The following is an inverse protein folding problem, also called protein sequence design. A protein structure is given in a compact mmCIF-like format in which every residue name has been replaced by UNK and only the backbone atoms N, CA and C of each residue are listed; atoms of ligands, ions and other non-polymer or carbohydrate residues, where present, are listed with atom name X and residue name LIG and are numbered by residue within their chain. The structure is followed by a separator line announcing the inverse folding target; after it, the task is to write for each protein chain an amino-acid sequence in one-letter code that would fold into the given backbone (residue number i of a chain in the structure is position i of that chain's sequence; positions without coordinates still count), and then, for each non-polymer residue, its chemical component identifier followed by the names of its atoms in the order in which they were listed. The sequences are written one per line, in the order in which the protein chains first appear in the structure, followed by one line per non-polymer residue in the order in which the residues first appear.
data_IF_399530631950
#
_entry.id   IF_399530631950
#
_cell.length_a   1.000
_cell.length_b   1.000
_cell.length_c   1.000
_cell.angle_alpha   90.00
_cell.angle_beta   90.00
_cell.angle_gamma   90.00
#
_symmetry.space_group_name_H-M   'P 1'
#
loop_
_entity.id
_entity.type
_entity.pdbx_description
1 polymer ?
#
# COMPACT_ATOMS: atom_id res chain seq x y z
N UNK A 1 10.62 2.88 -2.31
CA UNK A 1 10.35 4.22 -3.82
C UNK A 1 9.22 4.63 -4.13
N UNK A 2 9.45 5.76 -4.86
CA UNK A 2 8.51 6.75 -5.32
C UNK A 2 8.39 7.14 -6.49
N UNK A 3 7.63 7.40 -7.90
CA UNK A 3 7.62 8.27 -9.05
C UNK A 3 6.70 8.97 -9.00
N UNK A 4 6.70 9.73 -9.21
CA UNK A 4 5.50 11.11 -10.14
C UNK A 4 5.91 11.41 -11.31
N UNK A 5 5.08 11.85 -12.52
CA UNK A 5 4.63 11.73 -13.61
C UNK A 5 5.40 13.45 -13.65
N UNK A 6 6.14 14.11 -13.65
CA UNK A 6 7.08 15.23 -13.97
C UNK A 6 6.10 16.18 -14.54
N UNK A 7 5.64 15.97 -15.33
CA UNK A 7 4.36 17.24 -16.11
C UNK A 7 2.91 17.06 -15.15
N UNK A 8 3.19 16.38 -14.21
CA UNK A 8 2.17 15.91 -13.25
C UNK A 8 1.35 17.76 -12.76
N UNK A 9 0.46 17.70 -13.19
CA UNK A 9 -0.45 18.63 -12.16
C UNK A 9 -1.75 18.70 -11.99
N UNK A 10 -2.07 18.78 -10.60
CA UNK A 10 -2.35 17.94 -9.64
C UNK A 10 -4.05 19.27 -9.62
N UNK A 11 -3.85 20.50 -9.93
CA UNK A 11 -4.90 21.54 -10.16
C UNK A 11 -6.28 20.52 -10.91
N UNK A 12 -5.95 19.56 -11.77
CA UNK A 12 -6.33 19.49 -12.66
C UNK A 12 -7.42 18.30 -12.16
N UNK A 13 -7.48 18.01 -11.11
CA UNK A 13 -8.16 16.72 -10.52
C UNK A 13 -9.02 17.11 -9.16
N UNK A 14 -9.84 16.57 -9.09
CA UNK A 14 -11.06 17.65 -7.83
C UNK A 14 -11.79 16.62 -7.13
N UNK A 15 -11.24 15.14 -7.41
CA UNK A 15 -12.35 13.65 -6.61
C UNK A 15 -11.20 12.58 -6.80
N UNK A 16 -11.19 11.99 -5.74
CA UNK A 16 -9.97 10.61 -5.39
C UNK A 16 -10.99 9.40 -5.87
N UNK A 17 -11.34 8.35 -6.46
CA UNK A 17 -11.45 7.06 -6.69
C UNK A 17 -10.44 5.96 -5.78
N UNK A 18 -11.19 5.03 -4.61
CA UNK A 18 -10.03 3.78 -5.06
C UNK A 18 -10.60 2.83 -5.10
N UNK A 19 -10.15 2.63 -5.87
CA UNK A 19 -10.28 1.07 -6.03
C UNK A 19 -10.35 -0.37 -4.70
N UNK A 20 -10.85 -1.45 -4.89
CA UNK A 20 -10.92 -2.05 -3.85
C UNK A 20 -8.99 -2.72 -3.76
N UNK A 21 -8.95 -2.65 -2.69
CA UNK A 21 -7.43 -3.32 -1.89
C UNK A 21 -7.49 -4.73 -2.60
N UNK A 22 -6.32 -4.82 -2.74
CA UNK A 22 -5.98 -6.35 -3.38
C UNK A 22 -4.83 -7.25 -3.21
N UNK A 23 -4.91 -8.21 -2.60
CA UNK A 23 -3.45 -9.06 -2.85
C UNK A 23 -3.16 -9.59 -4.35
N UNK A 24 -1.51 -9.19 -3.96
CA UNK A 24 -0.43 -9.79 -5.01
C UNK A 24 0.46 -10.28 -5.71
N UNK A 25 1.32 -11.32 -5.77
CA UNK A 25 -0.41 -12.45 -5.40
C UNK A 25 -1.26 -12.62 -4.14
N UNK A 26 -2.49 -13.37 -4.82
CA UNK A 26 -3.02 -14.04 -3.96
C UNK A 26 -2.94 -15.22 -3.08
N UNK A 27 -2.54 -14.34 -1.52
CA UNK A 27 -1.86 -15.21 -0.55
C UNK A 27 -3.17 -16.50 -0.41
N UNK A 28 -2.80 -17.58 0.11
CA UNK A 28 -2.92 -18.73 0.89
C UNK A 28 -2.68 -18.24 2.59
N UNK A 29 -3.61 -18.45 3.00
CA UNK A 29 -3.95 -18.51 4.92
C UNK A 29 -3.27 -19.31 5.36
N UNK A 30 -2.27 -19.65 6.40
CA UNK A 30 -1.52 -20.07 7.13
C UNK A 30 -1.76 -19.85 8.60
N UNK A 31 -1.49 -20.96 9.67
CA UNK A 31 -1.64 -21.41 10.64
C UNK A 31 -1.06 -19.84 11.79
N UNK A 32 -0.01 -19.35 11.17
CA UNK A 32 0.44 -17.67 11.41
C UNK A 32 -0.14 -16.56 10.84
N UNK A 33 -0.31 -16.48 9.50
CA UNK A 33 -1.56 -15.83 8.95
C UNK A 33 -2.43 -16.47 8.95
N UNK A 34 -3.59 -16.17 9.22
CA UNK A 34 -4.75 -16.71 8.78
C UNK A 34 -5.56 -16.03 7.98
N UNK A 35 -6.41 -16.36 7.12
CA UNK A 35 -7.42 -15.89 6.07
C UNK A 35 -8.06 -14.61 6.61
N UNK A 36 -8.31 -14.69 8.11
CA UNK A 36 -8.91 -13.57 8.69
C UNK A 36 -8.31 -12.77 8.72
N UNK A 37 -6.69 -12.80 9.34
CA UNK A 37 -6.03 -11.64 9.23
C UNK A 37 -5.62 -11.04 8.01
N UNK A 38 -5.39 -12.08 6.72
CA UNK A 38 -5.65 -11.52 5.66
C UNK A 38 -6.65 -10.43 4.92
N UNK A 39 -7.57 -11.19 5.61
CA UNK A 39 -8.96 -10.11 5.19
C UNK A 39 -9.10 -8.74 6.03
N UNK A 40 -8.48 -8.97 7.40
CA UNK A 40 -8.52 -7.76 8.10
C UNK A 40 -7.45 -6.75 8.02
N UNK A 41 -6.21 -7.13 7.29
CA UNK A 41 -5.37 -6.36 6.68
C UNK A 41 -5.96 -5.60 5.75
N UNK A 42 -5.88 -5.84 4.88
CA UNK A 42 -6.63 -5.95 3.30
C UNK A 42 -8.34 -4.45 3.49
N UNK A 43 -8.92 -5.01 4.01
CA UNK A 43 -10.38 -4.38 4.49
C UNK A 43 -9.56 -2.79 5.54
N UNK A 44 -8.15 -3.31 6.62
CA UNK A 44 -7.66 -1.80 7.38
C UNK A 44 -7.28 -0.85 6.11
N UNK A 45 -6.04 -1.66 5.32
CA UNK A 45 -5.57 -0.42 4.16
C UNK A 45 -6.85 -0.02 3.51
N UNK A 46 -7.46 -0.21 2.84
CA UNK A 46 -8.25 -0.01 1.83
C UNK A 46 -9.24 1.21 2.73
N UNK A 47 -9.51 1.11 3.90
CA UNK A 47 -10.26 1.99 4.60
C UNK A 47 -9.18 3.27 5.17
N UNK A 48 -7.81 3.00 5.56
CA UNK A 48 -6.95 4.06 6.09
C UNK A 48 -6.53 4.91 5.05
N UNK A 49 -6.46 4.39 3.50
CA UNK A 49 -6.61 5.02 2.14
C UNK A 49 -7.67 6.12 2.02
N UNK A 50 -8.74 5.41 2.33
CA UNK A 50 -10.10 6.11 1.86
C UNK A 50 -10.06 7.37 3.42
N UNK A 51 -9.96 7.00 4.31
CA UNK A 51 -9.72 8.19 5.00
C UNK A 51 -9.01 9.02 5.24
N UNK A 52 -7.29 8.64 4.93
CA UNK A 52 -6.71 9.91 4.70
C UNK A 52 -6.82 11.05 3.24
N UNK A 53 -7.07 10.16 1.99
CA UNK A 53 -7.49 10.78 0.81
C UNK A 53 -8.38 12.04 1.01
N UNK A 54 -10.14 11.73 2.12
CA UNK A 54 -11.12 12.33 2.05
C UNK A 54 -10.51 13.50 2.66
N UNK A 55 -9.31 13.72 3.06
CA UNK A 55 -9.12 14.99 4.00
C UNK A 55 -8.69 16.10 2.80
N UNK A 56 -8.48 15.38 1.88
CA UNK A 56 -7.74 16.54 0.38
C UNK A 56 -8.93 16.73 -0.79
N UNK A 57 -9.62 15.12 -0.73
CA UNK A 57 -10.53 14.97 -2.51
C UNK A 57 -11.54 14.49 -1.91
N UNK A 58 -12.31 15.10 -2.04
CA UNK A 58 -13.81 14.33 -2.26
C UNK A 58 -13.97 12.97 -3.10
N UNK A 59 -13.95 11.89 -1.79
CA UNK A 59 -14.42 10.30 -2.78
C UNK A 59 -15.27 10.36 -3.84
N UNK A 60 -14.73 10.12 -5.22
CA UNK A 60 -15.90 9.73 -6.24
C UNK A 60 -16.24 7.86 -6.13
N UNK A 61 -17.06 7.62 -6.38
CA UNK A 61 -17.69 6.28 -7.06
C UNK A 61 -17.35 5.56 -8.08
N UNK A 62 -16.82 6.15 -9.13
CA UNK A 62 -16.14 5.82 -10.24
C UNK A 62 -15.07 6.62 -11.13
N UNK A 63 -13.92 5.70 -11.73
CA UNK A 63 -13.00 6.98 -12.78
C UNK A 63 -13.91 7.65 -13.40
N UNK A 64 -13.24 8.97 -13.43
CA UNK A 64 -13.54 9.54 -14.86
C UNK A 64 -13.01 11.05 -14.71
N UNK A 65 -13.07 12.12 -15.68
CA UNK A 65 -12.21 13.01 -16.05
C UNK A 65 -12.32 13.84 -14.67
N UNK A 66 -11.40 14.32 -14.12
CA UNK A 66 -11.11 14.88 -12.69
C UNK A 66 -10.50 14.46 -11.61
N UNK A 67 -10.64 13.09 -11.57
CA UNK A 67 -10.56 11.86 -10.81
C UNK A 67 -9.12 11.19 -10.72
N UNK A 68 -8.73 11.17 -9.58
CA UNK A 68 -7.82 10.36 -9.07
C UNK A 68 -8.01 9.06 -8.78
N UNK A 69 -7.81 7.96 -9.72
CA UNK A 69 -8.04 6.44 -9.52
C UNK A 69 -6.91 6.29 -8.65
N UNK A 70 -7.20 5.87 -7.49
CA UNK A 70 -6.17 4.78 -6.60
C UNK A 70 -6.17 3.30 -6.32
N UNK A 71 -5.23 2.73 -7.31
CA UNK A 71 -4.82 1.53 -7.73
C UNK A 71 -4.37 0.79 -6.81
N UNK A 72 -4.24 -0.10 -5.48
CA UNK A 72 -3.26 -0.67 -4.43
C UNK A 72 -3.65 -2.07 -4.36
N UNK A 73 -2.37 -2.35 -4.42
CA UNK A 73 -1.57 -4.02 -3.59
C UNK A 73 -1.35 -4.17 -2.43
N UNK A 74 -1.74 -5.27 -1.75
CA UNK A 74 -0.83 -5.73 -0.54
C UNK A 74 0.18 -6.65 -1.09
N UNK A 75 1.49 -6.70 -1.34
CA UNK A 75 2.17 -7.52 -2.18
C UNK A 75 3.18 -8.24 -1.24
N UNK A 76 2.93 -8.02 0.12
CA UNK A 76 3.80 -8.73 1.22
C UNK A 76 2.99 -9.38 2.43
N UNK A 77 2.94 -10.26 3.33
CA UNK A 77 2.71 -10.02 4.76
C UNK A 77 3.94 -11.21 5.27
N UNK A 78 4.27 -11.12 6.11
CA UNK A 78 5.45 -12.11 6.52
C UNK A 78 5.32 -11.83 8.50
N UNK A 79 5.23 -12.68 9.11
CA UNK A 79 5.46 -13.09 10.37
C UNK A 79 7.01 -13.64 11.37
N UNK A 80 8.05 -13.96 9.99
CA UNK A 80 8.96 -14.34 10.62
C UNK A 80 10.87 -13.54 9.59
N UNK A 81 11.51 -13.90 10.19
CA UNK A 81 12.52 -14.11 9.70
C UNK A 81 13.10 -14.90 8.70
N UNK A 82 12.57 -15.74 7.74
CA UNK A 82 13.11 -16.22 6.81
C UNK A 82 13.12 -15.10 5.75
N UNK A 83 14.19 -14.65 5.26
CA UNK A 83 14.29 -13.60 4.33
C UNK A 83 12.97 -13.81 3.07
N UNK A 84 12.22 -13.00 2.57
CA UNK A 84 10.91 -12.95 1.99
C UNK A 84 12.03 -13.01 0.87
N UNK A 85 11.62 -14.20 0.16
CA UNK A 85 12.62 -15.07 -0.85
C UNK A 85 12.16 -13.69 -2.05
N UNK A 86 13.33 -13.72 -3.03
CA UNK A 86 12.64 -12.68 -3.80
C UNK A 86 11.64 -12.92 -4.85
N UNK A 87 10.92 -14.28 -4.55
CA UNK A 87 9.91 -14.09 -5.31
C UNK A 87 8.74 -13.85 -4.81
N UNK A 88 8.67 -13.39 -3.85
CA UNK A 88 7.53 -13.16 -3.02
C UNK A 88 7.03 -11.57 -3.08
N UNK A 89 8.18 -10.65 -3.81
CA UNK A 89 8.38 -9.48 -4.35
C UNK A 89 7.97 -9.40 -5.77
N UNK A 90 7.00 -9.95 -6.47
CA UNK A 90 6.69 -9.62 -7.58
C UNK A 90 6.11 -8.28 -7.74
N UNK A 91 6.70 -7.52 -8.48
CA UNK A 91 6.14 -5.86 -8.71
C UNK A 91 4.99 -5.93 -9.16
N UNK A 92 3.91 -5.44 -9.06
CA UNK A 92 2.22 -5.48 -9.85
C UNK A 92 3.06 -4.56 -11.07
N UNK A 93 3.09 -5.07 -12.21
CA UNK A 93 3.76 -4.98 -13.40
C UNK A 93 4.01 -3.20 -13.34
N UNK A 94 5.40 -2.92 -13.58
CA UNK A 94 5.82 -2.14 -14.10
C UNK A 94 7.34 -1.19 -13.22
N UNK A 95 7.73 -1.62 -12.14
CA UNK A 95 9.09 -1.26 -11.53
C UNK A 95 10.06 -2.43 -11.23
N UNK A 96 10.50 -2.27 -12.85
CA UNK A 96 11.80 -3.30 -12.69
C UNK A 96 13.04 -2.50 -11.56
N UNK A 97 12.36 -1.91 -10.64
CA UNK A 97 13.40 -1.49 -9.42
C UNK A 97 13.86 -2.64 -8.40
N UNK A 98 15.09 -3.08 -8.40
CA UNK A 98 15.47 -3.96 -7.62
C UNK A 98 15.42 -3.28 -6.13
N UNK A 99 14.28 -3.65 -5.82
CA UNK A 99 14.59 -3.27 -3.99
C UNK A 99 15.42 -4.29 -3.39
N UNK A 100 16.73 -3.38 -3.52
CA UNK A 100 17.96 -3.92 -2.54
C UNK A 100 17.02 -4.18 -0.94
N UNK A 101 17.47 -5.59 -1.03
CA UNK A 101 16.96 -6.07 0.15
C UNK A 101 17.54 -5.55 1.12
N UNK A 102 17.27 -4.51 2.00
CA UNK A 102 17.98 -3.63 3.19
C UNK A 102 18.38 -5.11 4.28
N UNK A 103 19.13 -5.41 4.72
CA UNK A 103 19.66 -6.32 5.79
C UNK A 103 18.84 -5.79 6.89
N UNK A 104 18.41 -6.69 7.62
CA UNK A 104 18.43 -6.42 8.91
C UNK A 104 16.93 -6.42 9.67
N UNK A 105 15.81 -7.72 9.12
CA UNK A 105 14.62 -8.05 9.56
C UNK A 105 14.89 -9.08 10.91
N UNK A 106 15.23 -8.55 12.17
CA UNK A 106 14.87 -9.55 13.57
C UNK A 106 14.28 -10.32 13.40
N UNK A 107 14.44 -11.49 14.22
CA UNK A 107 13.34 -12.86 14.43
C UNK A 107 12.47 -12.37 14.93
N UNK A 108 11.25 -12.74 14.23
CA UNK A 108 9.75 -12.49 15.25
C UNK A 108 9.01 -11.15 14.70
N UNK A 109 9.70 -10.24 13.72
CA UNK A 109 9.01 -9.23 13.18
C UNK A 109 7.67 -9.42 12.03
N UNK A 110 6.84 -8.75 12.29
CA UNK A 110 5.57 -8.68 11.28
C UNK A 110 6.18 -7.66 10.18
N UNK A 111 5.74 -8.45 9.13
CA UNK A 111 6.35 -7.21 7.94
C UNK A 111 5.30 -6.99 6.59
N UNK A 112 4.93 -6.10 6.04
CA UNK A 112 4.14 -5.32 5.59
C UNK A 112 4.51 -4.71 4.17
N UNK A 113 4.22 -5.04 2.80
CA UNK A 113 4.64 -4.91 1.53
C UNK A 113 3.39 -4.15 1.20
N UNK A 114 3.49 -3.17 0.18
CA UNK A 114 2.27 -2.28 -0.87
C UNK A 114 2.73 -1.95 -1.83
N UNK A 115 2.02 -1.91 -2.62
CA UNK A 115 2.33 -1.19 -3.96
C UNK A 115 1.18 -0.26 -4.24
N UNK A 116 1.31 0.92 -4.76
CA UNK A 116 -0.07 1.47 -5.46
C UNK A 116 0.21 2.26 -6.49
N UNK A 117 -0.57 2.09 -7.79
CA UNK A 117 -0.67 2.81 -8.68
C UNK A 117 -1.58 4.18 -8.43
N UNK A 118 -1.44 5.39 -9.13
CA UNK A 118 -2.07 6.84 -9.67
C UNK A 118 -2.17 6.99 -10.30
N UNK A 119 -3.48 6.96 -11.21
CA UNK A 119 -4.00 7.33 -12.52
C UNK A 119 -5.00 8.35 -13.08
N UNK A 120 -4.66 8.98 -14.07
CA UNK A 120 -5.78 9.96 -14.28
C UNK A 120 -7.37 9.08 -14.74
N UNK A 121 -8.23 9.53 -14.46
CA UNK A 121 -9.50 8.44 -14.32
C UNK A 121 -10.00 8.68 -15.71
N UNK A 122 -9.45 9.82 -16.61
CA UNK A 122 -10.43 9.71 -18.22
C UNK A 122 -9.33 8.92 -18.76
N UNK A 123 -8.29 9.12 -18.88
CA UNK A 123 -7.20 8.37 -19.94
C UNK A 123 -6.88 7.17 -19.06
N UNK A 124 -6.92 7.03 -18.14
CA UNK A 124 -5.97 5.50 -17.57
C UNK A 124 -4.04 5.94 -17.52
N UNK A 125 -4.39 6.79 -17.74
CA UNK A 125 -2.35 6.89 -17.92
C UNK A 125 -2.35 7.03 -16.38
N UNK A 126 -0.65 6.02 -15.97
CA UNK A 126 -0.34 6.22 -14.68
C UNK A 126 0.86 7.44 -14.57
N UNK A 127 0.04 8.55 -13.45
CA UNK A 127 0.84 9.60 -13.16
C UNK A 127 1.59 9.61 -11.75
N UNK A 128 1.36 8.53 -11.11
CA UNK A 128 2.62 8.19 -10.04
C UNK A 128 2.76 6.93 -9.19
N UNK A 129 3.49 5.99 -8.73
CA UNK A 129 3.34 4.90 -8.25
C UNK A 129 4.35 5.26 -7.01
N UNK A 130 4.05 4.22 -6.26
CA UNK A 130 5.23 3.89 -4.45
C UNK A 130 5.01 2.47 -4.43
N UNK A 131 6.03 2.70 -4.12
CA UNK A 131 6.23 0.64 -3.23
C UNK A 131 6.70 0.88 -1.84
N UNK A 132 6.53 0.29 -1.15
CA UNK A 132 6.53 0.37 0.61
C UNK A 132 6.97 -0.69 0.96
N UNK A 133 7.88 -0.90 1.90
CA UNK A 133 7.78 -2.13 2.69
C UNK A 133 8.05 -1.89 4.35
N UNK A 134 7.55 -1.97 5.31
CA UNK A 134 7.28 -1.51 6.67
C UNK A 134 7.53 -2.79 7.52
N UNK A 135 8.08 -2.37 8.79
CA UNK A 135 7.72 -3.39 9.65
C UNK A 135 6.89 -3.09 10.78
N UNK A 136 5.74 -4.04 11.08
CA UNK A 136 4.80 -3.90 12.56
C UNK A 136 5.15 -4.58 13.88
N UNK A 137 4.24 -4.46 14.37
CA UNK A 137 4.80 -5.06 15.93
C UNK A 137 5.31 -6.53 15.92
N UNK A 138 6.34 -6.30 16.37
CA UNK A 138 6.75 -7.42 16.98
C UNK A 138 5.89 -8.70 17.65
N UNK A 139 6.06 -10.06 17.05
CA UNK A 139 5.46 -10.91 18.19
C UNK A 139 6.30 -11.48 19.06
N UNK A 140 5.51 -12.09 20.18
CA UNK A 140 6.08 -12.08 21.45
C UNK A 140 7.10 -13.24 21.44
N UNK A 141 6.44 -14.34 20.67
CA UNK A 141 7.08 -15.65 20.21
C UNK A 141 7.03 -16.58 18.94
N UNK A 142 7.18 -17.44 18.95
CA UNK A 142 7.20 -18.04 17.39
C UNK A 142 5.85 -19.20 17.07
N UNK A 143 4.86 -19.18 18.28
CA UNK A 143 3.68 -19.16 18.32
C UNK A 143 2.57 -18.29 18.23
N UNK A 144 2.73 -17.41 18.76
CA UNK A 144 1.96 -16.22 18.41
C UNK A 144 1.37 -16.05 17.14
N UNK A 145 0.11 -16.39 16.71
CA UNK A 145 -0.85 -15.92 15.50
C UNK A 145 -0.56 -14.34 15.42
N UNK A 146 -0.04 -13.78 14.05
CA UNK A 146 -0.12 -12.60 13.66
C UNK A 146 -1.36 -12.17 13.94
N UNK A 147 -1.82 -11.06 14.03
CA UNK A 147 -3.54 -10.24 13.69
C UNK A 147 -3.26 -9.00 12.86
N UNK A 148 -4.03 -8.32 12.18
CA UNK A 148 -4.71 -6.94 11.53
C UNK A 148 -4.02 -6.02 12.50
N UNK A 149 -3.55 -5.75 14.03
CA UNK A 149 -3.69 -4.90 14.51
C UNK A 149 -1.98 -4.46 14.65
N UNK A 150 -1.18 -5.80 14.28
CA UNK A 150 0.26 -5.91 14.37
C UNK A 150 1.00 -5.11 13.11
N UNK A 151 0.03 -4.67 11.96
CA UNK A 151 0.67 -3.82 11.12
C UNK A 151 -0.02 -2.25 10.84
N UNK A 152 -1.07 -2.11 11.70
CA UNK A 152 -2.10 -1.30 11.75
C UNK A 152 -1.28 0.41 11.64
N UNK A 153 -0.14 0.59 12.37
CA UNK A 153 0.71 1.40 12.43
C UNK A 153 1.03 1.93 11.51
N UNK A 154 1.69 0.97 10.62
CA UNK A 154 2.76 1.17 9.01
C UNK A 154 1.60 1.50 8.40
N UNK A 155 0.18 1.07 8.37
CA UNK A 155 -0.83 1.50 7.79
C UNK A 155 -1.10 2.73 7.59
N UNK A 156 -1.36 3.24 8.76
CA UNK A 156 -1.65 4.76 9.34
C UNK A 156 -0.35 5.18 8.77
N UNK A 157 0.48 5.09 9.07
CA UNK A 157 1.82 5.94 8.70
C UNK A 157 1.62 5.98 7.16
N UNK A 158 1.46 5.00 6.20
CA UNK A 158 1.75 5.19 4.77
C UNK A 158 0.93 6.15 4.55
N UNK A 159 -0.72 5.76 4.65
CA UNK A 159 -2.18 6.72 4.34
C UNK A 159 -1.28 7.93 4.82
N UNK A 160 -1.42 8.66 6.10
CA UNK A 160 -0.74 9.52 6.42
C UNK A 160 0.26 10.52 5.54
N UNK A 161 1.56 9.21 5.49
CA UNK A 161 2.31 10.20 4.48
C UNK A 161 1.80 10.40 2.87
N UNK A 162 0.71 9.74 2.15
CA UNK A 162 -0.33 10.00 1.29
C UNK A 162 -0.57 11.49 1.22
N UNK A 163 -1.73 11.56 2.23
CA UNK A 163 -2.17 12.84 2.29
C UNK A 163 -1.13 13.80 2.37
N UNK A 164 -0.21 13.92 3.02
CA UNK A 164 1.16 14.64 3.34
C UNK A 164 1.55 14.90 1.93
N UNK A 165 1.84 13.78 1.19
CA UNK A 165 2.95 14.07 -0.19
C UNK A 165 1.98 14.39 -1.25
N UNK A 166 0.39 14.35 -1.11
CA UNK A 166 -0.49 15.14 -1.91
C UNK A 166 -0.67 16.83 -2.18
N UNK A 167 -0.49 17.24 -0.29
CA UNK A 167 -0.84 18.38 -0.31
C UNK A 167 0.69 19.14 -0.59
N UNK A 168 1.86 18.19 -0.25
CA UNK A 168 2.97 18.69 -1.33
C UNK A 168 3.16 19.43 -2.59
N UNK A 169 2.53 18.33 -3.04
CA UNK A 169 2.88 18.40 -4.45
C UNK A 169 1.51 19.37 -5.35
N UNK A 170 0.57 19.57 -4.36
CA UNK A 170 -0.55 20.39 -5.03
C UNK A 170 -0.10 21.99 -4.66
N UNK A 171 0.83 22.22 -3.78
CA UNK A 171 1.92 23.68 -3.93
C UNK A 171 1.85 24.23 -4.91
N UNK A 172 1.78 25.20 -5.16
CA UNK A 172 2.01 25.91 -6.12
C UNK A 172 4.07 26.38 -6.19
#
# INVERSE_FOLDING_TARGET
MRWVDPKLDLSRYNAAYIEPTQFYPKPHGTAKIPDSTLNGINAYYNQALKRELAKSLPLANAPGPGVIVVRAAITAVSSKTEGLKPYEFIPVALVAAAVSTGTGIRDQETTLGTEAQFLDGASGKVIAQVVRKGTGKPLANDSQVMKADDVKGVIDGWASDLHQSYMKLRKP
#
